data_IF_101689485544
#
_entry.id   IF_101689485544
#
_cell.length_a   1.000
_cell.length_b   1.000
_cell.length_c   1.000
_cell.angle_alpha   90.00
_cell.angle_beta   90.00
_cell.angle_gamma   90.00
#
_symmetry.space_group_name_H-M   'P 1'
#
loop_
_entity.id
_entity.type
_entity.pdbx_description
1 polymer ?
#
# COMPACT_ATOMS: atom_id res chain seq x y z
N UNK A 1 -5.84 1.29 -29.12
CA UNK A 1 -5.49 1.19 -27.31
C UNK A 1 -4.45 1.51 -26.47
N UNK A 2 -3.51 0.54 -26.57
CA UNK A 2 -2.05 1.09 -25.91
C UNK A 2 -1.74 2.16 -26.07
N UNK A 3 -1.57 3.07 -27.29
CA UNK A 3 -1.19 4.33 -27.46
C UNK A 3 -2.21 4.84 -26.76
N UNK A 4 -3.53 5.12 -26.78
CA UNK A 4 -4.21 6.09 -26.34
C UNK A 4 -3.79 5.90 -24.75
N UNK A 5 -4.18 4.69 -23.99
CA UNK A 5 -3.49 4.21 -22.26
C UNK A 5 -1.93 5.09 -22.35
N UNK A 6 -1.08 4.75 -22.95
CA UNK A 6 0.09 5.22 -22.80
C UNK A 6 -0.06 7.03 -23.14
N UNK A 7 -0.78 7.54 -24.05
CA UNK A 7 -0.99 8.94 -24.03
C UNK A 7 -1.51 9.62 -22.51
N UNK A 8 -2.78 8.40 -22.20
CA UNK A 8 -3.44 9.45 -20.74
C UNK A 8 -3.31 8.89 -19.43
N UNK A 9 -1.81 8.10 -19.84
CA UNK A 9 -1.63 7.24 -18.20
C UNK A 9 -1.63 7.77 -16.72
N UNK A 10 -1.28 9.08 -16.57
CA UNK A 10 -1.39 9.68 -15.70
C UNK A 10 -2.86 10.30 -15.18
N UNK A 11 -4.02 10.17 -16.12
CA UNK A 11 -5.01 10.31 -15.95
C UNK A 11 -6.07 9.06 -15.86
N UNK A 12 -5.47 7.84 -16.46
CA UNK A 12 -6.27 6.88 -15.70
C UNK A 12 -5.15 6.69 -14.17
N UNK A 13 -3.78 6.77 -14.00
CA UNK A 13 -3.61 6.57 -12.59
C UNK A 13 -4.37 7.21 -11.64
N UNK A 14 -4.57 8.89 -12.29
CA UNK A 14 -5.72 9.65 -10.74
C UNK A 14 -6.88 8.65 -10.69
N UNK A 15 -7.35 7.95 -11.63
CA UNK A 15 -8.79 7.89 -11.51
C UNK A 15 -9.13 5.95 -10.86
N UNK A 16 -7.40 5.39 -10.72
CA UNK A 16 -7.60 4.25 -9.98
C UNK A 16 -7.61 4.74 -8.85
N UNK A 17 -6.43 5.63 -8.37
CA UNK A 17 -6.03 6.11 -6.98
C UNK A 17 -7.38 6.48 -6.69
N UNK A 18 -8.42 6.99 -6.92
CA UNK A 18 -9.78 7.40 -6.42
C UNK A 18 -10.37 6.81 -6.19
N UNK A 19 -10.58 5.62 -7.20
CA UNK A 19 -11.31 4.03 -7.02
C UNK A 19 -11.14 3.25 -5.80
N UNK A 20 -9.20 3.35 -5.23
CA UNK A 20 -8.72 2.32 -4.66
C UNK A 20 -8.89 3.65 -3.09
N UNK A 21 -8.54 4.86 -2.97
CA UNK A 21 -8.98 5.53 -1.97
C UNK A 21 -10.50 6.02 -1.34
N UNK A 22 -11.53 5.92 -2.62
CA UNK A 22 -12.43 6.30 -1.93
C UNK A 22 -13.68 5.41 -2.54
N UNK A 23 -14.03 4.90 -3.95
CA UNK A 23 -14.78 4.66 -4.51
C UNK A 23 -14.94 2.87 -4.15
N UNK A 24 -14.65 2.00 -3.31
CA UNK A 24 -14.36 1.06 -2.67
C UNK A 24 -15.11 1.36 -1.46
N UNK A 25 -14.68 2.55 -0.78
CA UNK A 25 -15.88 2.62 0.77
C UNK A 25 -16.97 2.81 0.21
N UNK A 26 -17.02 3.90 -0.69
CA UNK A 26 -18.64 5.04 -0.84
C UNK A 26 -19.07 3.28 -1.43
N UNK A 27 -18.90 2.15 -2.62
CA UNK A 27 -19.60 1.05 -2.30
C UNK A 27 -20.04 -0.35 -1.32
N UNK A 28 -18.81 0.41 0.13
CA UNK A 28 -18.98 -0.73 0.61
C UNK A 28 -20.17 -0.06 2.35
N UNK A 29 -20.26 1.20 2.09
CA UNK A 29 -20.73 1.60 3.16
C UNK A 29 -22.16 2.26 2.29
N UNK A 30 -22.31 1.68 1.53
CA UNK A 30 -24.02 1.91 0.73
C UNK A 30 -24.92 0.44 0.84
N UNK A 31 -26.14 0.74 0.74
CA UNK A 31 -27.08 -0.30 1.58
C UNK A 31 -26.28 -1.66 0.37
N UNK A 32 -25.86 -1.44 -0.23
CA UNK A 32 -25.14 -2.01 -1.01
C UNK A 32 -24.60 -3.76 -0.43
N UNK A 33 -23.83 -3.23 0.79
CA UNK A 33 -23.19 -4.01 1.64
C UNK A 33 -24.02 -4.24 2.98
N UNK A 34 -25.10 -3.61 3.06
CA UNK A 34 -25.67 -3.76 4.62
C UNK A 34 -26.21 -4.86 4.95
N UNK A 35 -26.23 -5.82 4.13
CA UNK A 35 -26.89 -7.27 4.51
C UNK A 35 -25.73 -8.66 4.53
N UNK A 36 -24.53 -7.66 3.75
CA UNK A 36 -23.32 -8.87 4.64
C UNK A 36 -22.90 -9.42 5.73
N UNK A 37 -21.89 -10.21 6.20
CA UNK A 37 -21.85 -10.66 6.94
C UNK A 37 -20.36 -9.99 7.46
N UNK A 38 -19.80 -10.01 8.38
CA UNK A 38 -18.19 -9.74 8.51
C UNK A 38 -17.02 -10.23 7.04
N UNK A 39 -17.11 -11.50 7.45
CA UNK A 39 -16.68 -12.36 6.43
C UNK A 39 -16.84 -11.58 5.28
N UNK A 40 -18.28 -11.63 4.82
CA UNK A 40 -18.33 -11.00 3.14
C UNK A 40 -18.23 -9.66 2.80
N UNK A 41 -18.38 -8.92 3.99
CA UNK A 41 -18.11 -7.40 3.78
C UNK A 41 -16.08 -7.28 3.75
N UNK A 42 -15.76 -8.00 4.58
CA UNK A 42 -13.80 -7.66 4.21
C UNK A 42 -13.34 -8.72 3.27
N UNK A 43 -14.33 -9.76 2.58
CA UNK A 43 -13.71 -9.85 1.66
C UNK A 43 -14.34 -9.11 0.64
N UNK A 44 -15.55 -8.82 0.62
CA UNK A 44 -15.86 -7.75 -0.46
C UNK A 44 -14.59 -6.87 -0.84
N UNK A 45 -14.19 -6.02 0.21
CA UNK A 45 -13.18 -5.17 0.42
C UNK A 45 -12.03 -5.95 -0.65
N UNK A 46 -11.29 -6.81 0.10
CA UNK A 46 -10.33 -7.11 -0.77
C UNK A 46 -10.18 -7.66 -1.99
N UNK A 47 -11.79 -8.04 -2.51
CA UNK A 47 -11.99 -8.65 -4.04
C UNK A 47 -12.05 -7.19 -4.93
N UNK A 48 -12.83 -5.83 -4.55
CA UNK A 48 -12.56 -4.74 -4.89
C UNK A 48 -11.17 -3.68 -5.06
N UNK A 49 -10.14 -3.82 -4.07
CA UNK A 49 -9.29 -3.84 -4.01
C UNK A 49 -8.15 -4.55 -5.04
N UNK A 50 -8.56 -5.83 -5.05
CA UNK A 50 -7.61 -7.07 -6.36
C UNK A 50 -8.41 -6.02 -7.84
N UNK A 51 -9.10 -6.21 -7.74
CA UNK A 51 -9.76 -5.57 -8.70
C UNK A 51 -9.25 -4.17 -9.57
N UNK A 52 -8.95 -3.15 -8.58
CA UNK A 52 -8.80 -2.06 -8.61
C UNK A 52 -6.75 -2.32 -9.14
N UNK A 53 -6.48 -3.20 -8.59
CA UNK A 53 -4.72 -3.53 -8.74
C UNK A 53 -4.80 -3.93 -10.15
N UNK A 54 -5.58 -5.47 -10.84
CA UNK A 54 -5.74 -5.55 -11.57
C UNK A 54 -5.91 -4.85 -12.97
N UNK A 55 -6.85 -3.93 -12.92
CA UNK A 55 -6.95 -2.92 -13.90
C UNK A 55 -5.61 -1.84 -13.80
N UNK A 56 -4.86 -1.73 -12.51
CA UNK A 56 -3.71 -0.35 -12.56
C UNK A 56 -2.44 -1.52 -13.22
N UNK A 57 -2.60 -2.91 -13.34
CA UNK A 57 -1.73 -4.11 -13.55
C UNK A 57 -1.78 -4.22 -15.10
N UNK A 58 -2.84 -4.21 -15.62
CA UNK A 58 -3.52 -3.79 -17.17
C UNK A 58 -3.00 -2.41 -17.71
N UNK A 59 -3.34 -1.41 -17.02
CA UNK A 59 -2.64 -0.09 -17.61
C UNK A 59 -1.45 0.09 -17.27
N UNK A 60 -0.92 -0.53 -16.57
CA UNK A 60 1.03 -0.62 -16.93
C UNK A 60 1.40 -1.01 -17.78
N UNK A 61 0.75 -2.67 -17.62
CA UNK A 61 1.57 -3.55 -19.17
C UNK A 61 1.15 -2.36 -20.37
N UNK A 62 -0.28 -1.99 -20.59
CA UNK A 62 -0.31 -1.06 -22.05
C UNK A 62 0.42 0.23 -22.01
N UNK A 63 0.95 0.59 -21.23
CA UNK A 63 1.56 1.54 -21.48
C UNK A 63 2.99 1.50 -21.41
N UNK A 64 3.31 0.12 -21.25
CA UNK A 64 5.00 -0.15 -21.31
C UNK A 64 6.02 0.31 -19.95
N UNK A 65 4.84 0.42 -19.21
CA UNK A 65 5.69 0.45 -17.76
C UNK A 65 5.74 -0.58 -16.76
N UNK A 66 4.94 -1.51 -17.14
CA UNK A 66 5.00 -2.97 -16.37
C UNK A 66 6.76 -3.50 -16.40
N UNK A 67 6.92 -3.23 -17.88
CA UNK A 67 8.50 -4.29 -17.99
C UNK A 67 9.54 -3.21 -17.79
N UNK A 68 9.87 -2.10 -17.39
CA UNK A 68 10.27 -1.31 -16.55
C UNK A 68 10.64 -1.77 -14.83
N UNK A 69 9.21 -2.26 -14.57
CA UNK A 69 9.62 -2.50 -13.22
C UNK A 69 9.66 -3.81 -12.78
N UNK A 70 9.32 -4.82 -13.77
CA UNK A 70 8.72 -6.34 -13.10
C UNK A 70 10.41 -7.00 -13.24
N UNK A 71 11.39 -6.12 -12.95
CA UNK A 71 12.57 -7.11 -13.27
C UNK A 71 12.95 -7.93 -12.31
N UNK A 72 13.05 -8.86 -12.45
CA UNK A 72 13.48 -10.55 -11.32
C UNK A 72 15.17 -10.38 -11.09
N UNK A 73 15.75 -9.04 -11.74
CA UNK A 73 17.46 -9.46 -11.32
C UNK A 73 17.53 -9.37 -9.77
N UNK A 74 18.42 -10.15 -9.34
CA UNK A 74 19.08 -10.66 -8.25
C UNK A 74 20.53 -9.68 -8.33
N UNK A 75 20.67 -8.94 -7.51
CA UNK A 75 21.98 -8.55 -6.56
C UNK A 75 22.49 -8.26 -5.52
N UNK A 76 23.34 -9.03 -5.17
CA UNK A 76 23.96 -8.79 -3.24
C UNK A 76 23.54 -7.29 -2.82
N UNK A 77 23.52 -6.53 -3.22
CA UNK A 77 23.72 -4.93 -2.87
C UNK A 77 21.87 -4.41 -2.69
N UNK A 78 20.82 -5.64 -3.25
CA UNK A 78 19.77 -4.82 -2.92
C UNK A 78 19.21 -5.75 -1.40
N UNK A 79 20.22 -6.97 -1.48
CA UNK A 79 19.89 -7.08 0.77
C UNK A 79 20.35 -6.71 1.32
N UNK A 80 21.76 -5.95 0.80
CA UNK A 80 22.26 -5.07 1.82
C UNK A 80 21.12 -3.43 2.27
N UNK A 81 20.37 -3.30 0.76
CA UNK A 81 19.56 -2.14 0.24
C UNK A 81 18.17 -2.64 1.56
N UNK A 82 17.65 -3.67 1.61
CA UNK A 82 16.96 -4.78 2.16
C UNK A 82 16.87 -4.26 3.61
N UNK A 83 17.71 -5.00 3.66
CA UNK A 83 17.97 -4.73 5.52
C UNK A 83 18.09 -3.28 6.11
N UNK A 84 18.94 -2.00 5.16
CA UNK A 84 18.91 -1.13 5.45
C UNK A 84 17.59 -0.44 5.50
N UNK A 85 16.64 -0.44 4.29
CA UNK A 85 15.60 -0.23 4.87
C UNK A 85 14.42 -0.63 5.79
N UNK A 86 14.76 -1.93 5.88
CA UNK A 86 14.30 -2.66 7.30
C UNK A 86 14.58 -1.98 8.76
N UNK A 87 15.56 -1.72 8.57
CA UNK A 87 15.81 -0.82 9.49
C UNK A 87 15.78 0.63 9.64
N UNK A 88 15.88 1.18 8.59
CA UNK A 88 14.94 2.55 8.93
C UNK A 88 13.89 2.62 9.43
N UNK A 89 12.67 1.38 9.00
CA UNK A 89 11.53 1.39 8.92
C UNK A 89 11.08 1.63 10.92
N UNK A 90 12.45 0.37 11.50
CA UNK A 90 12.39 0.39 12.78
C UNK A 90 13.32 1.65 13.59
N UNK A 91 13.49 2.49 13.03
CA UNK A 91 14.44 3.52 13.41
C UNK A 91 13.17 4.46 13.38
N UNK A 92 12.45 4.78 12.41
CA UNK A 92 10.78 5.49 12.14
C UNK A 92 10.21 5.13 13.38
N UNK A 93 9.59 4.15 13.46
CA UNK A 93 8.80 3.81 14.29
C UNK A 93 8.60 4.02 15.91
N UNK A 94 10.36 4.07 16.10
CA UNK A 94 10.98 4.00 17.23
C UNK A 94 10.71 5.88 17.77
N UNK A 95 11.19 6.41 16.53
CA UNK A 95 11.01 7.77 16.56
C UNK A 95 9.60 8.16 16.99
N UNK A 96 9.01 7.32 16.02
CA UNK A 96 7.56 8.14 16.16
C UNK A 96 7.08 7.92 17.34
N UNK A 97 7.06 6.64 17.56
CA UNK A 97 6.46 6.30 19.57
C UNK A 97 6.78 7.23 20.33
N UNK A 98 8.13 8.03 20.06
CA UNK A 98 8.03 9.10 21.08
C UNK A 98 7.43 10.31 21.02
N UNK A 99 7.38 10.67 19.86
CA UNK A 99 6.61 11.74 19.43
C UNK A 99 5.08 12.14 19.20
N UNK A 100 4.86 10.86 19.01
CA UNK A 100 3.40 10.37 18.24
C UNK A 100 2.46 9.57 18.75
N UNK A 101 1.21 9.43 19.81
CA UNK A 101 0.34 8.76 19.89
C UNK A 101 0.13 7.61 19.26
N UNK A 102 -0.61 6.59 19.46
CA UNK A 102 -0.81 5.39 18.13
C UNK A 102 -1.26 5.75 17.24
N UNK A 103 -1.31 5.36 16.55
CA UNK A 103 -2.35 5.84 14.65
C UNK A 103 -3.50 5.59 15.65
N UNK A 104 -4.38 6.41 14.45
CA UNK A 104 -6.49 5.75 14.45
C UNK A 104 -6.30 4.51 13.72
N UNK A 105 -5.94 4.14 12.96
CA UNK A 105 -5.55 2.51 12.32
C UNK A 105 -5.04 1.66 13.11
N UNK A 106 -4.28 1.60 14.20
CA UNK A 106 -3.55 1.13 15.16
C UNK A 106 -4.55 0.77 16.04
N UNK A 107 -4.92 1.84 16.46
CA UNK A 107 -6.28 1.96 17.65
C UNK A 107 -7.52 0.81 17.37
N UNK A 108 -7.98 1.43 16.01
CA UNK A 108 -8.79 0.61 15.38
C UNK A 108 -8.72 -1.01 14.98
N UNK A 109 -7.81 -1.19 14.51
CA UNK A 109 -6.83 -2.43 14.11
C UNK A 109 -7.21 -3.36 15.21
N UNK A 110 -6.32 -2.79 16.79
CA UNK A 110 -6.62 -3.71 18.04
C UNK A 110 -8.03 -3.83 18.81
N UNK A 111 -9.18 -2.75 18.81
CA UNK A 111 -10.00 -2.69 18.81
C UNK A 111 -10.87 -3.67 18.61
N UNK A 112 -10.83 -3.91 16.85
CA UNK A 112 -11.63 -5.17 16.22
C UNK A 112 -10.96 -6.60 16.22
N UNK A 113 -10.07 -6.47 16.34
CA UNK A 113 -9.02 -7.56 16.37
C UNK A 113 -9.98 -8.61 17.22
N UNK A 114 -9.83 -8.74 18.75
CA UNK A 114 -11.06 -9.50 19.34
C UNK A 114 -11.75 -10.02 19.03
N UNK A 115 -13.07 -9.11 18.14
CA UNK A 115 -13.81 -9.32 17.68
C UNK A 115 -14.04 -10.42 16.29
N UNK A 116 -13.08 -10.74 15.47
CA UNK A 116 -13.09 -11.76 14.81
C UNK A 116 -12.82 -13.13 14.84
N UNK A 117 -13.58 -13.86 14.70
CA UNK A 117 -13.24 -15.55 14.78
C UNK A 117 -13.62 -15.77 13.01
N UNK A 118 -13.43 -17.37 13.59
CA UNK A 118 -12.91 -18.38 12.31
C UNK A 118 -12.55 -17.90 11.21
N UNK A 119 -13.10 -18.02 9.38
CA UNK A 119 -12.32 -17.64 8.66
C UNK A 119 -11.77 -16.19 8.83
N UNK A 120 -13.06 -15.33 9.28
CA UNK A 120 -13.15 -13.87 8.86
C UNK A 120 -11.45 -13.63 9.89
N UNK A 121 -11.14 -14.45 11.11
CA UNK A 121 -9.66 -14.12 12.13
C UNK A 121 -8.44 -14.13 11.28
N UNK A 122 -8.69 -15.44 10.07
CA UNK A 122 -7.57 -15.40 9.36
C UNK A 122 -7.37 -14.48 8.27
N UNK A 123 -8.57 -14.50 7.74
CA UNK A 123 -8.40 -13.40 6.48
C UNK A 123 -7.91 -11.60 7.37
N UNK A 124 -7.99 -11.47 8.60
CA UNK A 124 -7.99 -9.68 9.01
C UNK A 124 -6.42 -9.81 9.99
N UNK A 125 -6.41 -11.45 10.69
CA UNK A 125 -5.48 -10.97 11.38
C UNK A 125 -4.08 -11.31 10.61
N UNK A 126 -3.88 -12.38 9.68
CA UNK A 126 -2.98 -12.82 8.60
C UNK A 126 -2.76 -12.30 7.19
N UNK A 127 -3.80 -12.79 6.58
CA UNK A 127 -3.92 -13.05 4.87
C UNK A 127 -3.66 -11.30 4.52
N UNK A 128 -4.40 -10.30 4.86
CA UNK A 128 -4.93 -9.00 4.17
C UNK A 128 -4.51 -8.75 4.70
N UNK A 129 -3.65 -8.01 6.38
CA UNK A 129 -2.27 -7.27 6.63
C UNK A 129 -0.64 -7.62 6.19
N UNK A 130 -0.64 -8.48 6.10
CA UNK A 130 0.62 -9.00 5.86
C UNK A 130 1.08 -9.50 4.63
N UNK A 131 0.06 -9.87 3.58
CA UNK A 131 0.54 -10.81 2.34
C UNK A 131 -0.32 -9.93 1.01
N UNK A 132 -1.84 -9.66 1.28
CA UNK A 132 -2.61 -8.97 0.12
C UNK A 132 -2.67 -7.57 0.31
N UNK A 133 -3.13 -6.94 1.22
CA UNK A 133 -2.51 -5.50 1.51
C UNK A 133 -1.07 -4.81 0.86
N UNK A 134 -0.04 -5.33 1.67
CA UNK A 134 1.29 -5.20 0.86
C UNK A 134 1.11 -5.20 -0.46
N UNK A 135 0.96 -6.41 -1.19
CA UNK A 135 1.30 -6.57 -2.28
C UNK A 135 -0.21 -5.50 -3.32
N UNK A 136 -1.12 -5.14 -2.54
CA UNK A 136 -2.19 -3.98 -3.33
C UNK A 136 -1.43 -2.77 -3.26
N UNK A 137 -1.14 -2.65 -1.98
CA UNK A 137 -0.31 -1.18 -1.80
C UNK A 137 1.03 -0.75 -2.25
N UNK A 138 1.80 -1.74 -2.85
CA UNK A 138 2.72 -1.69 -3.36
C UNK A 138 2.38 -1.92 -4.99
N UNK A 139 1.69 -2.19 -5.66
CA UNK A 139 0.95 -2.26 -7.06
C UNK A 139 0.62 -0.69 -7.42
N UNK A 140 -0.28 -0.47 -6.44
CA UNK A 140 -0.80 0.82 -6.48
C UNK A 140 0.40 2.01 -6.72
N UNK A 141 1.25 2.02 -5.18
CA UNK A 141 1.69 3.42 -5.19
C UNK A 141 3.37 3.38 -5.61
N UNK A 142 3.87 1.81 -5.85
CA UNK A 142 5.36 1.94 -6.74
C UNK A 142 5.46 1.64 -8.21
N UNK A 143 3.94 0.63 -8.34
CA UNK A 143 4.04 0.39 -9.49
C UNK A 143 3.19 1.36 -9.75
N UNK A 144 2.24 1.68 -9.86
CA UNK A 144 0.93 2.83 -10.72
C UNK A 144 1.57 4.23 -10.49
N UNK A 145 1.59 4.63 -9.18
CA UNK A 145 1.90 6.03 -9.09
C UNK A 145 2.90 6.48 -9.79
N UNK A 146 4.13 5.71 -8.36
CA UNK A 146 5.54 6.04 -8.87
C UNK A 146 5.39 6.40 -10.68
N UNK A 147 5.75 5.29 -11.42
CA UNK A 147 5.44 5.19 -13.06
C UNK A 147 4.30 6.47 -13.82
N UNK A 148 3.87 6.90 -13.36
CA UNK A 148 3.00 7.75 -13.38
C UNK A 148 3.48 8.98 -13.29
N UNK A 149 4.06 9.00 -12.60
CA UNK A 149 5.06 10.83 -12.04
C UNK A 149 6.50 10.49 -12.72
N UNK A 150 6.93 9.83 -13.07
CA UNK A 150 8.18 9.76 -13.72
C UNK A 150 8.95 10.64 -14.69
N UNK A 151 7.96 11.52 -14.93
CA UNK A 151 8.34 12.66 -15.05
C UNK A 151 9.32 14.12 -14.80
N UNK A 152 8.59 13.59 -13.44
CA UNK A 152 9.13 14.37 -11.98
C UNK A 152 9.93 14.05 -11.23
N UNK A 153 10.22 12.78 -11.54
CA UNK A 153 11.24 11.98 -10.94
C UNK A 153 13.15 12.73 -10.78
N UNK A 154 13.00 13.75 -11.26
CA UNK A 154 14.28 14.95 -10.86
C UNK A 154 14.22 15.73 -10.12
N UNK A 155 13.14 16.02 -9.91
CA UNK A 155 12.44 17.47 -8.44
C UNK A 155 12.09 15.72 -7.72
N UNK A 156 12.04 14.48 -7.33
CA UNK A 156 11.46 13.73 -6.53
C UNK A 156 10.44 13.68 -6.09
N UNK A 157 9.17 13.63 -7.19
CA UNK A 157 7.97 14.03 -7.34
C UNK A 157 7.32 12.81 -7.06
N UNK A 158 7.86 11.39 -7.71
CA UNK A 158 7.64 10.44 -7.69
C UNK A 158 7.97 9.97 -6.56
N UNK A 159 8.79 9.89 -6.00
CA UNK A 159 8.63 9.83 -4.30
C UNK A 159 7.72 10.11 -3.40
N UNK A 160 7.64 11.68 -3.31
CA UNK A 160 6.76 12.27 -2.63
C UNK A 160 5.37 12.23 -2.32
N UNK A 161 4.95 12.29 -3.85
CA UNK A 161 3.53 11.79 -4.88
C UNK A 161 3.28 10.39 -3.70
N UNK A 162 4.66 9.72 -3.95
CA UNK A 162 3.92 7.82 -3.66
C UNK A 162 3.54 8.10 -2.38
N UNK A 163 4.52 8.51 -1.37
CA UNK A 163 4.45 8.28 0.27
C UNK A 163 3.43 9.06 0.40
N UNK A 164 2.89 10.26 -0.04
CA UNK A 164 1.76 11.25 0.06
C UNK A 164 0.43 10.63 0.32
N UNK A 165 0.66 10.10 -1.01
CA UNK A 165 -0.87 9.39 -1.07
C UNK A 165 -0.89 7.72 0.02
N UNK A 166 -0.17 7.12 -0.09
CA UNK A 166 0.21 6.42 1.12
C UNK A 166 -0.63 6.42 2.40
N UNK A 167 0.33 7.85 2.57
CA UNK A 167 -0.35 8.63 3.79
C UNK A 167 -1.35 8.60 4.31
N UNK A 168 -2.15 9.52 2.96
CA UNK A 168 -3.71 9.89 2.80
C UNK A 168 -4.12 8.16 2.37
N UNK A 169 -3.97 7.21 1.97
CA UNK A 169 -4.72 5.78 2.33
C UNK A 169 -5.46 5.53 3.39
N UNK A 170 -4.24 5.68 4.60
CA UNK A 170 -4.22 5.57 6.23
C UNK A 170 -4.95 6.50 6.97
N UNK A 171 -5.00 7.62 6.29
CA UNK A 171 -6.02 8.49 7.67
C UNK A 171 -7.58 8.40 6.93
N UNK A 172 -7.70 8.30 5.03
CA UNK A 172 -8.58 8.51 5.21
C UNK A 172 -10.07 7.50 5.45
N UNK A 173 -9.47 6.61 5.65
CA UNK A 173 -10.55 5.39 6.90
C UNK A 173 -10.98 5.48 8.10
N UNK A 174 -9.88 5.75 8.99
CA UNK A 174 -9.66 6.43 9.98
C UNK A 174 -9.80 7.37 10.84
N UNK A 175 -10.21 8.44 10.20
CA UNK A 175 -9.96 10.00 10.59
C UNK A 175 -8.85 10.43 10.00
N UNK A 176 -8.88 11.84 9.80
CA UNK A 176 -7.94 12.94 9.24
C UNK A 176 -7.09 13.41 10.05
N UNK A 177 -6.43 12.51 10.96
CA UNK A 177 -5.43 12.85 11.89
C UNK A 177 -4.18 12.97 11.31
N UNK A 178 -3.53 14.75 11.02
CA UNK A 178 -2.24 14.76 10.57
C UNK A 178 -1.43 14.20 10.99
N UNK A 179 -1.18 13.97 12.27
CA UNK A 179 0.28 12.76 13.31
C UNK A 179 0.17 11.53 12.37
N UNK A 180 -1.34 10.96 12.02
CA UNK A 180 -1.11 9.39 11.31
C UNK A 180 -0.84 9.86 10.17
N UNK A 181 -0.90 10.76 9.37
CA UNK A 181 -0.61 10.65 7.92
C UNK A 181 1.09 11.16 7.96
N UNK A 182 1.76 11.08 8.54
CA UNK A 182 3.31 12.08 8.97
C UNK A 182 3.99 10.38 8.84
N UNK A 183 3.10 9.99 10.17
CA UNK A 183 3.38 8.19 10.39
C UNK A 183 3.55 7.50 8.72
N UNK A 184 2.42 7.10 8.16
CA UNK A 184 2.43 6.45 6.97
C UNK A 184 3.17 7.01 5.70
N UNK A 185 3.15 8.51 6.18
CA UNK A 185 3.92 8.75 4.96
C UNK A 185 5.83 8.46 5.01
N UNK A 186 5.97 8.66 6.12
CA UNK A 186 7.56 8.34 6.81
C UNK A 186 7.60 6.82 5.86
N UNK A 187 6.77 5.47 6.69
CA UNK A 187 6.80 4.27 6.13
C UNK A 187 7.11 4.16 4.19
N UNK A 188 6.01 5.08 3.60
CA UNK A 188 5.55 5.57 3.01
C UNK A 188 7.13 5.88 1.90
N UNK A 189 7.86 7.34 2.37
CA UNK A 189 9.14 7.23 1.45
C UNK A 189 10.12 6.30 1.96
N UNK A 190 10.50 5.41 2.65
CA UNK A 190 10.97 4.26 3.06
C UNK A 190 11.09 3.72 1.68
N UNK A 191 10.20 3.10 1.37
CA UNK A 191 9.81 2.02 0.45
C UNK A 191 9.56 2.47 -1.12
N UNK A 192 9.46 3.92 -1.25
CA UNK A 192 9.41 4.40 -2.56
C UNK A 192 10.94 4.41 -2.90
N UNK A 193 11.55 5.07 -1.90
CA UNK A 193 13.17 5.08 -1.86
C UNK A 193 13.70 3.92 -2.67
N UNK A 194 13.35 2.78 -1.85
CA UNK A 194 13.82 1.32 -1.90
C UNK A 194 13.27 0.98 -3.50
N UNK A 195 12.13 0.98 -3.48
CA UNK A 195 11.99 0.90 -5.23
C UNK A 195 12.51 1.34 -6.33
N UNK A 196 12.79 2.89 -5.82
CA UNK A 196 13.96 3.80 -6.67
C UNK A 196 15.29 3.01 -6.90
N UNK A 197 15.75 2.43 -5.77
CA UNK A 197 16.96 2.13 -5.99
C UNK A 197 16.61 0.90 -6.61
N UNK A 198 16.27 -0.02 -6.67
CA UNK A 198 15.59 -1.89 -7.19
C UNK A 198 15.46 -1.46 -8.32
N UNK A 199 14.44 -0.76 -8.86
CA UNK A 199 13.91 -0.86 -10.11
C UNK A 199 13.27 -2.20 -9.87
N UNK A 200 12.54 -2.42 -9.21
CA UNK A 200 11.61 -3.69 -9.02
C UNK A 200 10.74 -4.18 -8.21
N UNK A 201 9.05 -4.09 -8.33
CA UNK A 201 7.94 -4.28 -7.49
C UNK A 201 8.36 -4.92 -6.53
N UNK A 202 8.69 -6.13 -6.81
CA UNK A 202 9.10 -7.33 -5.84
C UNK A 202 9.72 -7.38 -4.99
N UNK A 203 10.96 -6.77 -4.56
CA UNK A 203 11.52 -5.87 -3.70
C UNK A 203 11.04 -4.86 -2.57
N UNK A 204 10.23 -4.01 -2.59
CA UNK A 204 9.49 -3.66 -2.06
C UNK A 204 7.85 -4.25 -1.45
N UNK A 205 7.32 -5.21 -2.36
CA UNK A 205 6.71 -6.21 -1.86
C UNK A 205 6.99 -6.90 -1.00
N UNK A 206 8.30 -8.11 -1.35
CA UNK A 206 8.83 -8.56 -0.26
C UNK A 206 9.21 -7.96 1.08
N UNK A 207 9.95 -6.77 1.19
CA UNK A 207 10.20 -6.02 2.27
C UNK A 207 8.69 -5.03 3.18
N UNK A 208 7.74 -4.97 2.42
CA UNK A 208 6.26 -4.50 3.45
C UNK A 208 6.06 -6.22 4.16
N UNK A 209 6.05 -7.28 3.23
CA UNK A 209 5.26 -8.12 3.32
C UNK A 209 6.46 -8.83 4.97
N UNK A 210 7.67 -8.48 5.47
CA UNK A 210 8.55 -8.73 5.84
C UNK A 210 7.99 -7.92 7.23
N UNK A 211 8.35 -6.66 6.91
CA UNK A 211 7.77 -5.48 8.02
C UNK A 211 6.40 -5.73 8.50
N UNK A 212 5.55 -6.00 7.97
CA UNK A 212 4.14 -6.22 8.29
C UNK A 212 4.50 -7.34 8.82
N UNK A 213 4.54 -8.76 8.79
CA UNK A 213 4.70 -10.15 8.91
C UNK A 213 5.84 -10.01 10.69
N UNK A 214 6.30 -8.95 10.70
CA UNK A 214 7.13 -8.84 12.37
C UNK A 214 6.21 -8.32 12.85
N UNK A 215 5.47 -7.15 12.71
CA UNK A 215 4.96 -6.48 13.63
C UNK A 215 3.57 -6.87 13.58
N UNK A 216 2.72 -7.86 12.87
CA UNK A 216 1.91 -8.46 13.82
C UNK A 216 2.33 -9.85 14.54
N UNK A 217 3.43 -10.55 14.45
CA UNK A 217 3.86 -11.61 15.16
C UNK A 217 4.18 -10.96 16.55
N UNK A 218 4.72 -9.69 16.70
CA UNK A 218 4.86 -9.06 17.47
C UNK A 218 3.56 -8.49 18.76
N UNK A 219 2.53 -8.68 18.42
CA UNK A 219 1.03 -7.86 18.45
C UNK A 219 0.78 -9.45 19.20
N UNK A 220 0.92 -10.91 19.02
CA UNK A 220 0.44 -11.59 19.11
C UNK A 220 1.30 -12.58 20.43
N UNK A 221 2.23 -11.67 20.82
CA UNK A 221 3.64 -12.03 21.65
C UNK A 221 3.13 -11.26 23.21
#
# INVERSE_FOLDING_TARGET
>A
MKKIISRYYLFVAILLIIADQFFIRLVLHSDLAAGLSDFGYYFSDMMLNFLVVLLALVAMIWSGKWQQINSRKFKVSYLFYFFLALLAFFVWNFVTFFIFPSTQNEISYQLDLPTFTGPTAFLMYFFYPVIAGPIFEEMIYRGLVMTALEKGKKWGLDVLGSAALFGILHISSHGWVLTDFFVYMGGGLIMAVFFRVTKSIYWPIGLHIVYNGIGQILMLL
#
